data_IF_395827601972
#
_entry.id   IF_395827601972
#
_cell.length_a   1.000
_cell.length_b   1.000
_cell.length_c   1.000
_cell.angle_alpha   90.00
_cell.angle_beta   90.00
_cell.angle_gamma   90.00
#
_symmetry.space_group_name_H-M   'P 1'
#
loop_
_entity.id
_entity.type
_entity.pdbx_description
1 polymer ?
#
# COMPACT_ATOMS: atom_id res chain seq x y z
N UNK A 1 0.98 -16.19 -2.24
CA UNK A 1 1.01 -16.58 -3.56
C UNK A 1 2.74 -16.09 -3.82
N UNK A 2 3.58 -16.06 -4.91
CA UNK A 2 4.92 -15.50 -4.95
C UNK A 2 4.62 -14.48 -6.05
N UNK A 3 4.88 -13.32 -5.59
CA UNK A 3 5.26 -12.10 -6.48
C UNK A 3 6.11 -12.24 -7.56
N UNK A 4 5.95 -11.30 -8.35
CA UNK A 4 6.94 -11.25 -9.92
C UNK A 4 7.74 -10.43 -8.78
N UNK A 5 7.09 -9.16 -9.01
CA UNK A 5 7.79 -7.98 -8.22
C UNK A 5 6.58 -7.25 -6.80
N UNK A 6 7.74 -6.81 -6.24
CA UNK A 6 7.14 -6.01 -4.72
C UNK A 6 6.97 -4.60 -5.05
N UNK A 7 5.79 -3.74 -5.09
CA UNK A 7 5.79 -2.22 -4.98
C UNK A 7 5.38 -1.36 -3.80
N UNK A 8 6.86 -1.02 -3.42
CA UNK A 8 6.09 -0.36 -1.72
C UNK A 8 6.54 1.05 -1.98
N UNK A 9 5.22 1.81 -1.82
CA UNK A 9 4.66 3.18 -1.87
C UNK A 9 5.11 3.64 -0.63
N UNK A 10 5.52 4.71 -0.73
CA UNK A 10 5.95 5.87 0.39
C UNK A 10 4.39 6.54 0.17
N UNK A 11 4.04 7.17 1.62
CA UNK A 11 3.31 8.43 1.50
C UNK A 11 3.78 10.08 0.63
N UNK A 12 2.22 10.34 0.14
CA UNK A 12 2.80 11.68 -0.56
C UNK A 12 3.75 12.67 0.07
N UNK A 13 3.39 12.94 1.20
CA UNK A 13 4.38 13.79 2.01
C UNK A 13 5.86 13.60 2.63
N UNK A 14 6.40 11.77 2.28
CA UNK A 14 7.54 11.32 2.71
C UNK A 14 8.13 10.70 1.51
N UNK A 15 8.98 10.22 1.34
CA UNK A 15 10.41 9.86 0.28
C UNK A 15 10.27 8.36 0.57
N UNK A 16 10.97 7.79 -0.40
CA UNK A 16 11.37 6.35 -0.39
C UNK A 16 12.04 6.18 0.62
N UNK A 17 12.80 6.72 1.46
CA UNK A 17 13.46 6.43 2.52
C UNK A 17 12.73 6.06 4.21
N UNK A 18 11.72 6.42 3.88
CA UNK A 18 10.74 5.95 4.79
C UNK A 18 10.64 4.74 5.06
N UNK A 19 10.85 3.57 4.28
CA UNK A 19 10.82 2.15 3.96
C UNK A 19 12.33 1.68 5.08
N UNK A 20 13.27 2.74 4.92
CA UNK A 20 14.67 2.60 5.70
C UNK A 20 15.55 1.27 5.36
N UNK A 21 15.71 0.08 6.09
CA UNK A 21 16.77 -0.89 5.34
C UNK A 21 15.78 -1.68 4.82
N UNK A 22 14.08 -1.76 4.52
CA UNK A 22 13.14 -2.76 4.25
C UNK A 22 13.70 -3.37 2.52
N UNK A 23 13.41 -2.66 1.67
CA UNK A 23 13.58 -2.62 0.41
C UNK A 23 15.33 -4.29 0.16
N UNK A 24 16.19 -3.66 1.18
CA UNK A 24 17.54 -4.48 0.52
C UNK A 24 17.24 -5.56 1.07
N UNK A 25 16.29 -5.34 2.68
CA UNK A 25 16.44 -6.70 3.37
C UNK A 25 15.18 -8.02 2.66
N UNK A 26 14.29 -7.59 2.16
CA UNK A 26 13.22 -8.28 1.09
C UNK A 26 14.15 -9.02 0.21
N UNK A 27 14.94 -7.59 -0.58
CA UNK A 27 15.62 -8.53 -1.55
C UNK A 27 16.94 -9.38 -0.94
N UNK A 28 17.18 -9.27 -0.09
CA UNK A 28 18.28 -10.41 0.27
C UNK A 28 17.55 -11.83 0.89
N UNK A 29 16.05 -11.39 0.76
CA UNK A 29 15.22 -12.58 0.91
C UNK A 29 14.88 -13.39 -0.57
N UNK A 30 15.64 -12.42 -1.74
CA UNK A 30 15.47 -12.77 -3.35
C UNK A 30 13.99 -12.55 -3.47
N UNK A 31 13.34 -11.60 -3.35
CA UNK A 31 12.13 -10.67 -3.64
C UNK A 31 12.87 -9.82 -4.64
N UNK A 32 12.14 -9.46 -5.99
CA UNK A 32 12.05 -8.31 -6.57
C UNK A 32 11.63 -7.35 -6.16
N UNK A 33 11.94 -6.21 -5.74
CA UNK A 33 11.34 -4.96 -4.94
C UNK A 33 12.03 -3.50 -5.30
N UNK A 34 11.16 -3.02 -5.32
CA UNK A 34 11.12 -1.63 -5.85
C UNK A 34 9.89 -0.38 -5.09
N UNK A 35 11.23 0.29 -4.24
CA UNK A 35 10.55 1.20 -3.87
C UNK A 35 10.58 2.79 -4.26
N UNK A 36 9.81 2.89 -5.44
CA UNK A 36 10.11 4.33 -6.41
C UNK A 36 9.93 5.47 -5.37
N UNK A 37 10.88 5.97 -5.46
CA UNK A 37 10.84 8.04 -4.98
C UNK A 37 10.10 8.58 -5.79
N UNK A 38 8.80 9.26 -5.23
CA UNK A 38 7.99 9.90 -5.97
C UNK A 38 7.77 11.30 -5.34
N UNK A 39 8.60 11.95 -6.18
CA UNK A 39 8.34 13.41 -5.34
C UNK A 39 7.34 14.25 -5.88
N UNK A 40 6.83 14.81 -4.64
CA UNK A 40 6.12 16.06 -4.67
C UNK A 40 4.98 16.36 -5.33
N UNK A 41 3.67 15.22 -4.86
CA UNK A 41 2.40 14.72 -5.48
C UNK A 41 1.30 14.54 -4.50
N UNK A 42 0.42 15.01 -4.48
CA UNK A 42 -0.88 14.19 -3.91
C UNK A 42 -2.01 14.09 -5.10
N UNK A 43 -2.68 12.89 -4.28
CA UNK A 43 -3.71 12.44 -5.11
C UNK A 43 -3.65 11.82 -6.72
N UNK A 44 -4.39 12.42 -7.26
CA UNK A 44 -3.72 11.86 -8.49
C UNK A 44 -2.83 12.35 -9.56
N UNK A 45 -1.64 13.18 -8.68
CA UNK A 45 -0.31 13.37 -9.55
C UNK A 45 0.29 12.29 -8.86
N UNK A 46 0.29 12.47 -7.77
CA UNK A 46 0.80 11.10 -6.88
C UNK A 46 1.14 10.14 -7.54
N UNK A 47 -0.25 9.36 -7.54
CA UNK A 47 -0.62 8.38 -8.70
C UNK A 47 0.04 7.95 -10.03
N UNK A 48 0.09 9.45 -10.61
CA UNK A 48 0.38 9.27 -12.34
C UNK A 48 1.67 9.35 -11.98
N UNK A 49 2.56 9.70 -11.30
CA UNK A 49 4.13 10.03 -10.98
C UNK A 49 4.26 8.61 -10.56
N UNK A 50 3.77 7.94 -9.69
CA UNK A 50 4.08 6.42 -8.80
C UNK A 50 4.11 5.17 -10.21
N UNK A 51 2.65 5.45 -11.09
CA UNK A 51 2.44 4.55 -12.17
C UNK A 51 3.62 4.73 -13.20
N UNK A 52 3.96 5.96 -13.66
CA UNK A 52 5.47 6.21 -14.08
C UNK A 52 6.51 5.49 -14.06
N UNK A 53 6.54 6.08 -12.83
CA UNK A 53 7.89 5.12 -12.13
C UNK A 53 7.95 3.43 -12.20
N UNK A 54 6.81 3.28 -11.67
CA UNK A 54 6.63 1.75 -11.51
C UNK A 54 6.89 1.17 -12.91
N UNK A 55 6.27 1.95 -14.11
CA UNK A 55 6.31 1.40 -15.32
C UNK A 55 7.98 1.61 -15.91
N UNK A 56 8.82 2.54 -15.64
CA UNK A 56 10.07 3.17 -16.07
C UNK A 56 11.01 1.75 -15.45
N UNK A 57 10.46 1.28 -14.72
CA UNK A 57 11.38 -0.24 -14.11
C UNK A 57 11.08 -1.45 -14.42
N UNK A 58 10.06 -1.99 -15.90
CA UNK A 58 10.06 -3.25 -15.90
C UNK A 58 9.33 -4.04 -15.23
N UNK A 59 8.73 -3.71 -14.38
CA UNK A 59 8.31 -4.71 -13.47
C UNK A 59 7.71 -6.03 -14.00
N UNK A 60 7.94 -7.39 -13.03
CA UNK A 60 7.57 -8.24 -13.61
C UNK A 60 5.84 -8.63 -13.03
N UNK A 61 5.01 -8.51 -13.50
CA UNK A 61 3.93 -9.32 -13.14
C UNK A 61 3.47 -10.63 -11.88
N UNK A 62 2.93 -10.93 -11.32
CA UNK A 62 2.49 -9.90 -10.92
C UNK A 62 2.56 -9.35 -9.76
N UNK A 63 2.40 -8.13 -10.20
CA UNK A 63 2.90 -7.10 -9.35
C UNK A 63 1.71 -7.19 -7.24
N UNK A 64 2.66 -6.74 -6.56
CA UNK A 64 2.57 -7.00 -5.40
C UNK A 64 2.51 -5.51 -4.90
N UNK A 65 1.48 -4.82 -4.60
CA UNK A 65 1.61 -3.02 -4.23
C UNK A 65 1.11 -2.86 -2.78
N UNK A 66 2.10 -2.52 -2.25
CA UNK A 66 2.25 -2.30 -0.87
C UNK A 66 2.00 -0.90 -0.37
N UNK A 67 1.83 -0.26 0.52
CA UNK A 67 1.06 0.99 0.74
C UNK A 67 1.65 1.61 2.31
N UNK A 68 2.76 2.54 2.52
CA UNK A 68 2.57 2.63 3.97
C UNK A 68 1.45 4.23 4.04
N UNK A 69 1.40 4.13 4.99
CA UNK A 69 0.28 5.56 5.69
C UNK A 69 -0.64 5.92 4.89
N UNK A 70 -0.42 6.87 4.69
CA UNK A 70 -1.08 8.06 4.05
C UNK A 70 -1.24 7.43 2.53
N UNK A 71 -0.07 6.48 1.73
CA UNK A 71 -0.38 5.66 0.20
C UNK A 71 -1.30 4.86 0.20
N UNK A 72 -2.03 4.15 1.13
CA UNK A 72 -3.00 3.28 1.43
C UNK A 72 -4.14 3.45 0.45
N UNK A 73 -4.95 4.55 0.41
CA UNK A 73 -5.72 5.40 -0.41
C UNK A 73 -5.65 5.47 -1.83
N UNK A 74 -4.72 5.41 -2.41
CA UNK A 74 -3.98 5.36 -3.40
C UNK A 74 -3.54 4.33 -4.27
N UNK A 75 -3.38 3.30 -3.00
CA UNK A 75 -3.05 1.99 -3.91
C UNK A 75 -4.31 1.33 -5.38
N UNK A 76 -5.55 1.42 -5.00
CA UNK A 76 -6.59 1.54 -5.95
C UNK A 76 -6.50 1.81 -7.14
N UNK A 77 -5.93 3.34 -7.15
CA UNK A 77 -5.85 4.14 -8.30
C UNK A 77 -4.44 3.42 -9.24
N UNK A 78 -3.53 3.40 -8.34
CA UNK A 78 -2.54 2.52 -8.43
C UNK A 78 -2.43 1.55 -9.78
N UNK A 79 -3.21 0.71 -9.27
CA UNK A 79 -3.58 -0.74 -9.59
C UNK A 79 -4.55 -0.60 -10.53
N UNK A 80 -5.23 0.39 -11.07
CA UNK A 80 -5.61 0.45 -12.57
C UNK A 80 -5.22 0.96 -13.45
N UNK A 81 -4.22 1.82 -12.83
CA UNK A 81 -2.93 1.96 -13.97
C UNK A 81 -2.13 1.17 -14.24
N UNK A 82 -1.90 0.23 -13.24
CA UNK A 82 -1.58 -0.99 -13.29
C UNK A 82 -1.35 -1.93 -14.62
N UNK A 83 -2.58 -2.15 -14.03
CA UNK A 83 -3.59 -3.06 -14.97
C UNK A 83 -3.95 -2.62 -16.88
N UNK A 84 -4.24 -1.02 -16.94
CA UNK A 84 -4.29 0.05 -18.09
C UNK A 84 -3.03 -0.67 -18.87
N UNK A 85 -1.69 -1.12 -17.84
CA UNK A 85 -0.29 -1.08 -19.02
C UNK A 85 -0.21 -2.68 -19.07
N UNK A 86 -1.20 -3.69 -18.76
CA UNK A 86 -1.84 -4.87 -19.40
C UNK A 86 -0.80 -5.58 -17.98
N UNK A 87 -0.70 -4.92 -16.82
CA UNK A 87 0.56 -5.97 -15.74
C UNK A 87 -0.54 -6.22 -14.46
N UNK A 88 -1.00 -7.38 -14.43
CA UNK A 88 -1.50 -8.48 -13.29
C UNK A 88 -1.48 -7.77 -11.94
N UNK A 89 -1.95 -7.15 -11.08
CA UNK A 89 -2.10 -6.66 -9.39
C UNK A 89 -2.42 -8.35 -8.87
N UNK A 90 -1.52 -8.85 -8.14
CA UNK A 90 -1.70 -10.04 -7.66
C UNK A 90 -2.10 -10.51 -6.04
N UNK A 91 -2.22 -9.02 -5.69
CA UNK A 91 -2.18 -8.76 -4.38
C UNK A 91 -1.95 -7.22 -4.09
N UNK A 92 -2.15 -6.44 -2.54
CA UNK A 92 -2.55 -5.42 -1.77
C UNK A 92 -1.64 -5.76 -0.16
N UNK A 93 -1.00 -4.72 0.53
CA UNK A 93 -0.45 -4.96 1.46
C UNK A 93 -0.71 -3.60 2.05
N UNK A 94 -1.13 -3.11 2.85
CA UNK A 94 -1.07 -2.15 3.79
C UNK A 94 -0.64 -2.11 4.75
N UNK A 95 0.65 -1.22 5.49
CA UNK A 95 1.59 -1.24 6.11
C UNK A 95 0.98 0.03 7.09
N UNK A 96 0.46 -0.17 8.05
CA UNK A 96 0.50 1.13 9.06
C UNK A 96 -0.30 2.27 8.23
N UNK A 97 -1.09 1.51 6.98
CA UNK A 97 -1.77 2.67 6.16
C UNK A 97 -3.56 2.84 6.32
N UNK A 98 -3.86 3.81 6.16
CA UNK A 98 -5.21 4.51 6.03
C UNK A 98 -6.01 3.52 4.91
N UNK A 99 -7.18 2.85 4.72
CA UNK A 99 -8.12 1.73 4.22
C UNK A 99 -8.03 2.78 3.10
N UNK A 100 -8.48 2.64 1.87
CA UNK A 100 -9.33 2.70 0.99
C UNK A 100 -11.03 2.97 1.29
N UNK A 101 -11.77 4.28 1.12
CA UNK A 101 -12.67 4.27 1.62
C UNK A 101 -13.93 4.89 0.01
N UNK A 102 -14.70 3.89 0.50
CA UNK A 102 -15.69 4.24 -1.25
C UNK A 102 -16.01 5.45 -0.66
N UNK A 103 -15.75 7.03 -1.57
CA UNK A 103 -16.74 7.89 -1.11
C UNK A 103 -18.42 6.99 -1.46
N UNK A 104 -18.94 7.69 -0.31
CA UNK A 104 -20.85 7.58 -0.83
C UNK A 104 -20.93 9.10 -0.97
N UNK A 105 -21.67 9.30 -2.39
CA UNK A 105 -21.78 10.76 -3.36
C UNK A 105 -22.77 11.30 -2.53
N UNK A 106 -22.43 11.30 -1.00
CA UNK A 106 -23.53 12.26 -0.78
C UNK A 106 -23.02 12.89 0.64
N UNK A 107 -21.43 13.17 1.10
CA UNK A 107 -20.77 13.76 2.20
C UNK A 107 -20.36 14.77 1.55
N UNK A 108 -20.83 16.11 2.32
CA UNK A 108 -20.59 17.14 1.59
C UNK A 108 -19.10 17.60 1.99
N UNK A 109 -18.30 17.91 0.81
CA UNK A 109 -17.56 18.29 0.87
C UNK A 109 -16.73 19.45 2.17
N UNK A 110 -16.08 19.24 3.55
CA UNK A 110 -15.84 19.32 4.58
C UNK A 110 -14.46 18.84 5.42
N UNK A 111 -13.84 17.45 5.04
CA UNK A 111 -12.95 16.80 4.86
C UNK A 111 -12.38 16.43 3.16
N UNK A 112 -11.02 17.81 3.30
CA UNK A 112 -10.22 18.35 2.34
C UNK A 112 -9.00 17.68 2.85
N UNK A 113 -8.66 16.74 4.19
CA UNK A 113 -7.19 16.79 4.20
C UNK A 113 -6.22 14.90 4.31
N UNK A 114 -7.36 14.64 3.54
CA UNK A 114 -7.00 12.73 3.13
C UNK A 114 -6.32 12.64 2.02
N UNK A 115 -4.70 12.09 1.85
CA UNK A 115 -4.23 11.70 1.01
C UNK A 115 -4.62 11.74 -0.86
N UNK A 116 -5.81 10.49 -0.34
CA UNK A 116 -6.68 10.16 -1.32
C UNK A 116 -7.73 10.69 -1.81
N UNK A 117 -7.98 12.33 -1.24
CA UNK A 117 -8.83 13.18 -1.62
C UNK A 117 -8.60 13.58 -2.73
N UNK A 118 -10.31 13.15 -3.90
CA UNK A 118 -10.29 13.54 -5.62
C UNK A 118 -9.88 12.03 -6.05
N UNK A 119 -9.37 11.28 -5.70
CA UNK A 119 -8.87 10.03 -6.58
C UNK A 119 -10.15 9.44 -6.65
N UNK A 120 -11.11 8.85 -7.35
CA UNK A 120 -11.83 7.88 -7.82
C UNK A 120 -11.23 6.58 -7.45
N UNK A 121 -11.75 6.10 -6.63
CA UNK A 121 -11.82 4.30 -6.29
C UNK A 121 -12.60 3.74 -7.55
N UNK A 122 -11.78 2.65 -8.16
CA UNK A 122 -11.97 1.84 -9.41
C UNK A 122 -13.59 1.14 -8.73
N UNK A 123 -14.19 0.97 -9.49
CA UNK A 123 -15.52 -0.10 -9.40
C UNK A 123 -15.23 -1.65 -9.51
N UNK A 124 -14.54 -2.14 -9.31
CA UNK A 124 -13.98 -3.30 -9.79
C UNK A 124 -12.96 -3.78 -8.52
N UNK A 125 -12.73 -2.49 -7.70
CA UNK A 125 -11.84 -3.02 -6.51
C UNK A 125 -12.32 -3.51 -5.18
N UNK A 126 -12.17 -4.23 -4.55
CA UNK A 126 -10.66 -5.03 -4.65
C UNK A 126 -11.08 -6.27 -5.47
N UNK A 127 -10.38 -6.33 -6.59
CA UNK A 127 -9.74 -7.45 -7.60
C UNK A 127 -8.71 -8.39 -7.54
N UNK A 128 -8.13 -8.43 -6.35
CA UNK A 128 -6.94 -9.33 -5.61
C UNK A 128 -6.69 -9.21 -4.14
N UNK A 129 -6.50 -10.02 -3.58
CA UNK A 129 -6.32 -10.22 -2.21
C UNK A 129 -5.56 -9.10 -1.59
N UNK A 130 -6.26 -8.81 -0.54
CA UNK A 130 -5.81 -7.80 0.57
C UNK A 130 -5.44 -8.29 1.85
N UNK A 131 -3.63 -7.67 2.41
CA UNK A 131 -3.44 -8.16 3.47
C UNK A 131 -3.06 -6.29 4.87
N UNK A 132 -3.44 -6.60 5.55
CA UNK A 132 -2.83 -5.35 6.58
C UNK A 132 -1.88 -5.64 7.30
N UNK A 133 -1.01 -4.91 7.48
CA UNK A 133 0.37 -5.36 8.22
C UNK A 133 0.54 -4.01 9.26
N UNK A 134 0.67 -4.12 10.48
CA UNK A 134 0.51 -3.22 11.51
C UNK A 134 2.25 -3.32 12.20
N UNK A 135 2.71 -2.42 12.30
CA UNK A 135 4.19 -2.33 12.61
C UNK A 135 4.24 -1.64 14.16
N UNK A 136 4.75 -2.23 15.15
CA UNK A 136 4.51 -1.80 16.72
C UNK A 136 5.67 -0.76 16.89
N UNK A 137 5.81 -0.06 16.33
CA UNK A 137 6.90 0.74 16.32
C UNK A 137 6.36 2.34 17.04
N UNK A 138 5.25 2.11 16.98
CA UNK A 138 4.51 3.66 17.63
C UNK A 138 3.39 2.93 18.67
N UNK A 139 3.74 2.17 19.06
CA UNK A 139 2.88 2.13 20.75
C UNK A 139 2.75 3.14 21.52
N UNK A 140 3.49 4.40 21.32
CA UNK A 140 3.31 5.66 21.87
C UNK A 140 2.89 6.92 21.76
N UNK A 141 3.05 6.63 20.17
CA UNK A 141 1.81 8.44 19.50
C UNK A 141 0.60 7.33 18.67
N UNK A 142 0.08 6.72 18.57
CA UNK A 142 -1.05 6.12 17.68
C UNK A 142 -2.73 6.99 18.18
N UNK A 143 -3.04 7.85 17.39
CA UNK A 143 -4.56 8.40 17.67
C UNK A 143 -5.47 7.17 17.57
N UNK A 144 -6.63 7.02 17.92
CA UNK A 144 -8.15 6.31 18.34
C UNK A 144 -7.87 5.35 17.01
N UNK A 145 -7.82 6.40 15.62
CA UNK A 145 -8.50 5.84 14.41
C UNK A 145 -7.31 4.26 13.92
N UNK A 146 -5.84 4.18 14.26
CA UNK A 146 -5.62 3.11 13.49
C UNK A 146 -6.21 1.39 14.33
N UNK A 147 -6.71 1.12 15.36
CA UNK A 147 -7.76 0.34 16.20
C UNK A 147 -8.78 -0.22 15.03
N UNK A 148 -9.07 1.52 15.22
CA UNK A 148 -10.59 1.21 14.03
C UNK A 148 -10.29 1.05 12.44
N UNK A 149 -9.25 1.29 12.07
CA UNK A 149 -8.30 0.33 10.37
C UNK A 149 -8.30 -0.72 11.07
N UNK A 150 -7.39 -1.57 11.76
CA UNK A 150 -7.82 -2.98 12.35
C UNK A 150 -8.65 -3.93 12.17
N UNK A 151 -9.89 -2.83 12.70
CA UNK A 151 -11.30 -3.93 12.75
C UNK A 151 -11.87 -3.65 11.38
N UNK A 152 -11.84 -2.27 10.80
CA UNK A 152 -11.88 -2.33 9.53
C UNK A 152 -11.12 -3.43 8.19
N UNK A 153 -10.37 -3.98 8.21
CA UNK A 153 -9.63 -4.61 7.60
C UNK A 153 -10.09 -5.95 7.91
N UNK A 154 -10.58 -6.34 9.28
CA UNK A 154 -10.93 -7.24 9.77
C UNK A 154 -11.89 -8.06 9.05
N UNK A 155 -13.28 -6.86 9.54
CA UNK A 155 -14.45 -6.67 8.71
C UNK A 155 -14.66 -6.79 7.25
N UNK A 156 -13.77 -6.63 6.80
CA UNK A 156 -13.72 -6.56 5.10
C UNK A 156 -12.92 -8.00 5.11
N UNK A 157 -12.69 -8.74 5.99
CA UNK A 157 -11.72 -10.35 5.53
C UNK A 157 -10.94 -10.11 5.21
N UNK A 158 -9.89 -9.33 5.38
CA UNK A 158 -8.36 -8.71 4.87
C UNK A 158 -7.75 -10.01 6.02
N UNK A 159 -6.32 -10.33 5.62
CA UNK A 159 -5.24 -10.89 6.59
C UNK A 159 -4.61 -9.79 6.89
N UNK A 160 -4.76 -9.83 8.56
CA UNK A 160 -4.24 -8.93 9.69
C UNK A 160 -3.52 -9.79 9.95
N UNK A 161 -1.82 -9.12 9.70
CA UNK A 161 -0.46 -9.59 10.98
C UNK A 161 -0.05 -7.81 11.61
N UNK A 162 -0.10 -8.60 13.19
CA UNK A 162 0.66 -7.71 13.52
C UNK A 162 2.20 -7.92 14.01
N UNK A 163 2.88 -6.87 13.49
CA UNK A 163 4.01 -7.23 13.90
C UNK A 163 4.03 -7.14 15.44
N UNK A 164 4.82 -7.98 16.15
CA UNK A 164 5.43 -7.48 17.86
C UNK A 164 6.77 -7.98 17.42
N UNK A 165 7.77 -7.41 17.90
CA UNK A 165 9.33 -7.57 17.83
C UNK A 165 9.37 -9.37 18.63
N UNK A 166 10.09 -10.21 18.65
CA UNK A 166 11.58 -9.89 17.89
C UNK A 166 11.58 -10.16 16.26
N UNK A 167 10.34 -10.76 15.81
CA UNK A 167 10.14 -10.59 14.15
C UNK A 167 10.75 -9.35 13.19
N UNK A 168 11.65 -9.96 11.93
CA UNK A 168 12.18 -8.77 11.05
C UNK A 168 10.28 -8.31 10.59
N UNK A 169 10.34 -6.77 10.37
CA UNK A 169 9.11 -6.82 9.75
C UNK A 169 9.24 -6.85 7.95
N UNK A 170 10.36 -7.63 7.78
CA UNK A 170 10.64 -8.22 6.48
C UNK A 170 10.52 -8.79 6.28
N UNK A 171 10.35 -9.87 7.48
CA UNK A 171 9.84 -11.35 7.31
C UNK A 171 8.33 -11.34 7.57
N UNK A 172 7.65 -10.69 8.48
CA UNK A 172 6.35 -10.49 8.50
C UNK A 172 5.48 -10.50 7.02
N UNK A 173 6.38 -8.79 6.66
CA UNK A 173 5.44 -8.76 5.28
C UNK A 173 5.54 -9.60 3.88
N UNK A 174 7.33 -10.74 4.26
CA UNK A 174 7.23 -11.73 3.22
C UNK A 174 5.93 -12.80 3.13
N UNK A 175 5.80 -13.22 4.84
CA UNK A 175 5.03 -14.09 5.20
C UNK A 175 3.84 -13.97 4.87
N UNK A 176 2.97 -12.67 5.18
CA UNK A 176 1.89 -12.15 4.78
C UNK A 176 1.49 -12.13 3.21
N UNK A 177 2.38 -11.75 2.41
CA UNK A 177 2.69 -11.73 0.76
C UNK A 177 2.77 -13.36 0.53
N UNK A 178 3.26 -14.52 1.10
CA UNK A 178 3.02 -15.83 1.12
C UNK A 178 1.40 -16.40 1.29
N UNK A 179 0.67 -15.76 1.98
CA UNK A 179 -0.63 -16.10 2.37
C UNK A 179 -1.61 -15.52 1.67
N UNK A 180 -1.81 -14.07 0.87
CA UNK A 180 -2.28 -13.72 -0.38
C UNK A 180 -2.34 -14.55 -1.25
#
# INVERSE_FOLDING_TARGET
MTPGTLVLLHGPHATAAAWGDLPELLRSYGLDVIAPDVPDGEGARFVARASLTIAATDPVPPLVLVGLGSAGPLLPAVSAAQRAAHRKVGGYVFVDADLPRLRRQHEHDHDHDGAGAGVPMPADWPEAPCGYLRTDADRTAGPPDRERTLREARLRGWTVVQHRLPVAVAQALSELIATL
#
